data_IF_665748527808
#
_entry.id   IF_665748527808
#
_cell.length_a   1.000
_cell.length_b   1.000
_cell.length_c   1.000
_cell.angle_alpha   90.00
_cell.angle_beta   90.00
_cell.angle_gamma   90.00
#
_symmetry.space_group_name_H-M   'P 1'
#
loop_
_entity.id
_entity.type
_entity.pdbx_description
1 polymer ?
#
# COMPACT_ATOMS: atom_id res chain seq x y z
N UNK A 1 -2.83 5.71 -37.33
CA UNK A 1 -1.96 5.50 -36.85
C UNK A 1 -1.76 5.71 -35.62
N UNK A 2 -1.68 4.67 -34.92
CA UNK A 2 -1.80 4.40 -33.23
C UNK A 2 -0.98 5.61 -32.44
N UNK A 3 -1.54 6.57 -31.43
CA UNK A 3 -0.98 7.63 -31.18
C UNK A 3 0.14 7.39 -30.04
N UNK A 4 1.31 7.59 -29.76
CA UNK A 4 2.03 7.29 -28.73
C UNK A 4 2.07 7.94 -27.55
N UNK A 5 1.56 7.15 -26.77
CA UNK A 5 1.44 8.01 -25.33
C UNK A 5 2.29 8.66 -25.30
N UNK A 6 1.71 10.05 -24.38
CA UNK A 6 2.43 11.30 -23.82
C UNK A 6 3.29 10.87 -23.48
N UNK A 7 4.72 11.23 -22.77
CA UNK A 7 5.53 11.30 -21.86
C UNK A 7 5.05 11.63 -20.44
N UNK A 8 4.09 12.36 -20.09
CA UNK A 8 3.38 12.61 -19.15
C UNK A 8 2.50 12.23 -18.59
N UNK A 9 1.80 11.46 -18.99
CA UNK A 9 0.70 10.26 -19.35
C UNK A 9 1.76 8.89 -18.37
N UNK A 10 2.95 8.94 -18.95
CA UNK A 10 3.56 7.54 -18.68
C UNK A 10 4.39 7.81 -17.11
N UNK A 11 5.04 8.81 -17.41
CA UNK A 11 5.66 9.55 -15.53
C UNK A 11 4.49 9.55 -14.61
N UNK A 12 3.47 10.34 -15.18
CA UNK A 12 2.04 10.32 -13.76
C UNK A 12 1.40 9.11 -13.74
N UNK A 13 1.41 7.90 -14.53
CA UNK A 13 1.38 6.41 -14.36
C UNK A 13 1.88 6.05 -13.39
N UNK A 14 3.43 6.09 -13.40
CA UNK A 14 4.07 5.47 -12.37
C UNK A 14 4.46 6.30 -11.21
N UNK A 15 4.48 7.99 -10.88
CA UNK A 15 4.15 8.47 -9.62
C UNK A 15 3.09 8.14 -8.86
N UNK A 16 1.80 7.88 -9.71
CA UNK A 16 0.45 7.46 -9.40
C UNK A 16 0.44 6.32 -8.03
N UNK A 17 1.89 5.32 -8.34
CA UNK A 17 1.85 4.15 -7.16
C UNK A 17 2.74 4.43 -6.27
N UNK A 18 3.96 5.73 -6.16
CA UNK A 18 5.21 5.43 -5.09
C UNK A 18 4.45 5.87 -3.94
N UNK A 19 3.39 6.25 -3.83
CA UNK A 19 2.81 6.34 -2.20
C UNK A 19 2.68 5.10 -1.29
N UNK A 20 2.03 3.84 -2.22
CA UNK A 20 1.69 2.56 -2.17
C UNK A 20 3.13 1.80 -1.65
N UNK A 21 3.91 2.25 -2.71
CA UNK A 21 4.84 1.19 -2.71
C UNK A 21 5.43 1.50 -1.08
N UNK A 22 5.96 3.25 -1.26
CA UNK A 22 6.68 3.47 0.33
C UNK A 22 5.69 2.67 1.50
N UNK A 23 4.35 2.80 1.42
CA UNK A 23 4.09 1.77 2.88
C UNK A 23 4.49 0.52 2.47
N UNK A 24 3.97 0.00 1.72
CA UNK A 24 4.67 -1.56 1.29
C UNK A 24 5.93 -2.20 1.82
N UNK A 25 7.19 -0.96 1.17
CA UNK A 25 8.40 -1.04 1.85
C UNK A 25 8.46 -1.08 3.45
N UNK A 26 7.93 0.09 3.86
CA UNK A 26 8.18 -0.08 5.72
C UNK A 26 7.05 -1.13 6.40
N UNK A 27 6.22 -2.09 5.34
CA UNK A 27 5.41 -2.47 5.80
C UNK A 27 5.90 -4.38 5.72
N UNK A 28 6.86 -4.60 4.93
CA UNK A 28 7.65 -6.05 4.90
C UNK A 28 9.38 -5.99 5.57
N UNK A 29 9.66 -4.54 5.89
CA UNK A 29 10.86 -4.30 6.38
C UNK A 29 10.47 -4.05 7.77
N UNK A 30 10.04 -3.16 8.74
CA UNK A 30 10.25 -2.94 10.03
C UNK A 30 8.64 -3.07 10.65
N UNK A 31 7.22 -3.24 10.01
CA UNK A 31 6.51 -3.64 10.75
C UNK A 31 6.30 -4.49 11.72
N UNK A 32 7.05 -5.83 11.42
CA UNK A 32 7.42 -6.83 12.35
C UNK A 32 8.42 -6.51 13.86
N UNK A 33 9.27 -5.78 13.35
CA UNK A 33 10.03 -5.13 14.05
C UNK A 33 9.55 -3.75 15.23
N UNK A 34 8.18 -3.31 14.84
CA UNK A 34 7.75 -1.92 15.58
C UNK A 34 6.85 -2.48 15.91
N UNK A 35 6.38 -3.84 16.31
CA UNK A 35 5.06 -4.32 16.56
C UNK A 35 6.37 -5.31 17.98
N UNK A 36 7.32 -5.88 17.73
CA UNK A 36 7.65 -6.57 19.13
C UNK A 36 8.71 -5.49 19.61
N UNK A 37 9.23 -4.61 19.44
CA UNK A 37 10.12 -3.70 19.76
C UNK A 37 10.17 -2.60 20.21
N UNK A 38 8.80 -1.62 19.60
CA UNK A 38 8.32 -0.70 20.00
C UNK A 38 6.95 -0.69 20.61
N UNK A 39 5.78 -1.78 20.12
CA UNK A 39 5.12 -2.01 20.84
C UNK A 39 5.05 -3.45 21.46
N UNK A 40 6.25 -3.95 21.70
CA UNK A 40 6.10 -4.93 22.82
C UNK A 40 5.18 -5.72 23.03
N UNK A 41 4.93 -6.07 21.50
CA UNK A 41 4.01 -7.49 21.75
C UNK A 41 4.91 -8.19 21.79
N UNK A 42 4.07 -9.44 22.29
CA UNK A 42 4.50 -10.92 22.35
C UNK A 42 4.56 -11.57 20.87
N UNK A 43 5.92 -12.06 20.56
CA UNK A 43 6.49 -12.82 19.03
C UNK A 43 5.81 -13.33 18.40
N UNK A 44 4.51 -14.53 19.13
CA UNK A 44 3.41 -14.70 18.52
C UNK A 44 2.30 -13.83 18.14
N UNK A 45 1.80 -12.86 18.98
CA UNK A 45 0.66 -12.24 18.44
C UNK A 45 1.14 -10.95 17.36
N UNK A 46 2.10 -10.82 17.61
CA UNK A 46 2.97 -9.71 16.29
C UNK A 46 2.85 -10.63 15.08
N UNK A 47 2.98 -11.91 15.17
CA UNK A 47 3.44 -12.82 14.05
C UNK A 47 2.11 -12.99 13.17
N UNK A 48 0.80 -13.05 14.24
CA UNK A 48 -0.58 -13.42 14.15
C UNK A 48 -0.96 -12.07 13.40
N UNK A 49 -0.52 -10.96 13.56
CA UNK A 49 -1.43 -9.30 13.49
C UNK A 49 -0.77 -9.03 11.61
N UNK A 50 0.62 -9.68 11.56
CA UNK A 50 1.23 -9.92 9.99
C UNK A 50 0.43 -10.83 8.75
N UNK A 51 0.01 -12.10 9.82
CA UNK A 51 -0.41 -13.06 8.92
C UNK A 51 -1.96 -12.76 8.68
N UNK A 52 -2.86 -12.03 9.74
CA UNK A 52 -4.09 -11.75 9.33
C UNK A 52 -3.88 -10.41 8.23
N UNK A 53 -2.93 -9.68 8.67
CA UNK A 53 -2.84 -8.93 7.00
C UNK A 53 -2.36 -9.46 5.86
N UNK A 54 -1.57 -10.74 5.50
CA UNK A 54 -1.16 -11.09 4.45
C UNK A 54 -2.51 -12.14 4.06
N UNK A 55 -3.38 -12.37 4.90
CA UNK A 55 -4.97 -13.06 4.80
C UNK A 55 -5.91 -11.79 3.84
N UNK A 56 -5.83 -10.67 4.72
CA UNK A 56 -7.06 -9.69 3.94
C UNK A 56 -6.41 -9.48 3.09
N UNK A 57 -5.03 -9.47 2.49
CA UNK A 57 -4.81 -8.94 1.27
C UNK A 57 -5.22 -10.11 0.28
N UNK A 58 -4.68 -11.47 0.57
CA UNK A 58 -5.07 -12.26 -0.10
C UNK A 58 -6.75 -12.45 -1.02
N UNK A 59 -7.60 -12.44 0.09
CA UNK A 59 -9.01 -11.97 -0.11
C UNK A 59 -9.27 -11.34 -0.73
N UNK A 60 -8.90 -9.69 -0.43
CA UNK A 60 -8.85 -8.58 -0.71
C UNK A 60 -8.58 -8.61 -2.21
N UNK A 61 -7.74 -8.95 -2.97
CA UNK A 61 -7.14 -9.27 -4.13
C UNK A 61 -8.16 -9.57 -5.19
N UNK A 62 -8.38 -10.91 -5.00
CA UNK A 62 -9.21 -11.15 -6.15
C UNK A 62 -10.67 -10.29 -5.98
N UNK A 63 -11.04 -10.24 -4.88
CA UNK A 63 -12.27 -9.59 -4.83
C UNK A 63 -12.39 -8.08 -5.59
N UNK A 64 -11.69 -7.54 -5.24
CA UNK A 64 -11.38 -6.05 -5.77
C UNK A 64 -11.17 -5.78 -7.13
N UNK A 65 -10.57 -6.84 -7.71
CA UNK A 65 -9.93 -7.68 -9.17
C UNK A 65 -11.57 -7.65 -9.84
N UNK A 66 -12.69 -8.94 -9.56
CA UNK A 66 -13.99 -8.90 -10.02
C UNK A 66 -14.46 -7.28 -10.28
N UNK A 67 -14.87 -6.78 -8.41
CA UNK A 67 -15.60 -5.63 -8.85
C UNK A 67 -15.06 -4.70 -8.82
N UNK A 68 -13.66 -4.20 -9.54
CA UNK A 68 -13.24 -3.22 -10.16
C UNK A 68 -13.32 -3.46 -11.70
N UNK A 69 -13.78 -4.71 -12.56
CA UNK A 69 -13.95 -5.03 -13.39
C UNK A 69 -15.76 -5.07 -14.34
N UNK A 70 -16.84 -4.98 -13.12
CA UNK A 70 -18.23 -5.04 -13.25
C UNK A 70 -18.64 -3.61 -13.61
N UNK A 71 -17.85 -2.78 -12.64
CA UNK A 71 -18.48 -1.63 -12.66
C UNK A 71 -18.66 -0.76 -11.25
N UNK A 72 -18.60 0.20 -11.49
CA UNK A 72 -18.75 0.94 -9.69
C UNK A 72 -19.76 2.29 -9.82
N UNK A 73 -20.74 1.80 -9.20
CA UNK A 73 -22.37 2.84 -8.83
C UNK A 73 -21.66 4.29 -8.20
N UNK A 74 -20.76 4.56 -7.92
CA UNK A 74 -20.14 5.74 -7.59
C UNK A 74 -19.07 6.65 -8.26
N UNK A 75 -18.53 6.13 -9.61
CA UNK A 75 -17.21 6.24 -9.63
C UNK A 75 -17.57 7.17 -10.82
N UNK A 76 -17.31 8.25 -10.25
CA UNK A 76 -17.64 9.53 -11.29
C UNK A 76 -15.83 9.84 -12.25
N UNK A 77 -14.92 9.22 -11.58
CA UNK A 77 -13.78 9.76 -12.46
C UNK A 77 -13.26 8.20 -12.79
N UNK A 78 -14.12 6.90 -13.34
CA UNK A 78 -13.64 6.29 -14.33
C UNK A 78 -13.55 5.40 -13.15
N UNK A 79 -13.59 3.65 -13.57
CA UNK A 79 -13.89 2.89 -12.66
C UNK A 79 -12.90 2.25 -12.14
N UNK A 80 -11.36 2.46 -13.23
CA UNK A 80 -10.04 2.14 -12.02
C UNK A 80 -9.68 2.88 -11.39
N UNK A 81 -9.86 4.48 -11.91
CA UNK A 81 -8.71 5.52 -11.22
C UNK A 81 -10.01 5.79 -9.60
N UNK A 82 -11.35 5.72 -9.76
CA UNK A 82 -11.79 5.40 -8.72
C UNK A 82 -11.25 4.71 -7.54
N UNK A 83 -11.44 3.00 -8.09
CA UNK A 83 -11.17 1.81 -7.23
C UNK A 83 -9.59 2.29 -6.78
N UNK A 84 -8.81 3.26 -7.33
CA UNK A 84 -7.12 3.47 -6.97
C UNK A 84 -7.80 4.99 -5.93
N UNK A 85 -8.41 5.29 -5.53
CA UNK A 85 -8.54 6.93 -5.09
C UNK A 85 -9.17 5.86 -3.59
N UNK A 86 -10.05 5.19 -3.63
CA UNK A 86 -10.65 4.95 -2.73
C UNK A 86 -9.57 3.94 -1.87
N UNK A 87 -8.73 3.19 -2.50
CA UNK A 87 -7.37 2.27 -2.22
C UNK A 87 -6.72 3.29 -1.41
N UNK A 88 -6.33 4.41 -2.31
CA UNK A 88 -5.18 5.59 -1.43
C UNK A 88 -5.68 6.07 -0.39
N UNK A 89 -7.30 6.28 -0.76
CA UNK A 89 -7.38 6.97 0.93
C UNK A 89 -7.25 6.16 2.15
N UNK A 90 -7.65 4.52 2.02
CA UNK A 90 -7.72 3.54 2.75
C UNK A 90 -6.35 3.74 3.50
N UNK A 91 -5.49 3.77 2.62
CA UNK A 91 -3.97 3.66 3.18
C UNK A 91 -3.84 4.67 3.66
N UNK A 92 -3.89 5.98 3.10
CA UNK A 92 -3.61 7.36 3.97
C UNK A 92 -4.54 7.50 5.61
N UNK A 93 -5.20 6.96 5.29
CA UNK A 93 -5.75 6.81 7.16
C UNK A 93 -5.09 5.52 8.11
N UNK A 94 -4.96 4.78 7.32
CA UNK A 94 -4.67 3.15 8.04
C UNK A 94 -3.36 3.01 8.39
N UNK A 95 -2.58 3.36 7.66
CA UNK A 95 -1.37 3.30 7.73
C UNK A 95 -0.51 4.20 9.22
N UNK A 96 -0.93 5.49 8.70
CA UNK A 96 -0.27 6.08 9.54
C UNK A 96 -0.88 5.84 11.26
N UNK A 97 -2.42 5.54 10.92
CA UNK A 97 -2.76 4.90 12.57
C UNK A 97 -2.14 3.83 13.36
N UNK A 98 -1.57 3.03 12.31
CA UNK A 98 -0.48 1.99 12.73
C UNK A 98 0.47 1.88 13.35
N UNK A 99 1.07 3.25 13.47
CA UNK A 99 2.66 3.57 13.81
C UNK A 99 2.36 4.71 14.82
N UNK A 100 0.94 5.34 15.18
CA UNK A 100 0.81 6.30 16.55
C UNK A 100 0.53 5.41 18.00
N UNK A 101 1.91 5.37 18.65
CA UNK A 101 1.82 4.90 19.90
C UNK A 101 0.84 6.07 20.75
N UNK A 102 0.02 5.46 21.21
CA UNK A 102 -1.05 5.93 22.30
C UNK A 102 -0.74 5.26 23.16
N UNK A 103 0.01 5.94 24.64
CA UNK A 103 0.46 5.48 25.91
C UNK A 103 -0.88 5.37 26.33
N UNK A 104 -2.15 6.78 26.60
CA UNK A 104 -2.94 6.53 26.96
C UNK A 104 -3.88 5.14 26.51
N UNK A 105 -4.01 4.91 25.47
CA UNK A 105 -5.09 4.08 25.11
C UNK A 105 -4.24 2.73 25.26
N UNK A 106 -3.25 2.21 25.01
CA UNK A 106 -3.06 1.31 25.67
C UNK A 106 -3.36 1.08 27.19
N UNK A 107 -3.22 1.93 27.86
CA UNK A 107 -3.77 2.22 29.18
C UNK A 107 -5.17 1.57 29.75
N UNK A 108 -6.01 2.28 28.58
CA UNK A 108 -7.47 2.18 28.66
C UNK A 108 -8.03 1.06 27.86
N UNK A 109 -7.51 0.90 26.85
CA UNK A 109 -8.30 0.13 25.98
C UNK A 109 -7.70 -1.75 26.10
N UNK A 110 -6.64 -2.07 26.44
CA UNK A 110 -6.20 -3.56 27.07
C UNK A 110 -6.06 -4.22 25.70
N UNK A 111 -6.72 -5.07 25.51
CA UNK A 111 -7.17 -6.11 24.38
C UNK A 111 -7.90 -5.08 23.28
N UNK A 112 -8.58 -4.49 23.55
CA UNK A 112 -9.30 -3.37 22.55
C UNK A 112 -8.12 -2.79 21.28
N UNK A 113 -7.52 -2.72 22.27
CA UNK A 113 -6.23 -1.87 21.07
C UNK A 113 -6.17 -2.75 20.08
N UNK A 114 -5.47 -3.95 20.42
CA UNK A 114 -4.82 -5.35 19.82
C UNK A 114 -6.38 -5.31 18.65
N UNK A 115 -7.59 -5.09 18.92
CA UNK A 115 -8.65 -5.31 18.27
C UNK A 115 -8.49 -4.29 16.91
N UNK A 116 -8.28 -2.71 17.32
CA UNK A 116 -8.08 -1.58 16.48
C UNK A 116 -6.65 -1.41 15.55
N UNK A 117 -5.79 -2.30 16.00
CA UNK A 117 -3.94 -2.84 15.36
C UNK A 117 -5.17 -3.42 14.61
N UNK A 118 -5.11 -4.52 14.09
CA UNK A 118 -5.93 -5.75 13.88
C UNK A 118 -6.80 -5.07 12.41
N UNK A 119 -7.55 -4.54 12.87
CA UNK A 119 -8.73 -3.76 11.92
C UNK A 119 -8.12 -2.43 10.89
N UNK A 120 -6.55 -1.86 11.88
CA UNK A 120 -6.29 -0.61 11.02
C UNK A 120 -5.41 -1.67 10.10
N UNK A 121 -4.93 -2.67 10.47
CA UNK A 121 -4.17 -3.35 9.64
C UNK A 121 -4.66 -4.12 8.13
N UNK A 122 -5.55 -4.64 8.71
CA UNK A 122 -6.99 -5.00 7.50
C UNK A 122 -7.12 -4.31 6.46
N UNK A 123 -7.77 -3.06 7.07
CA UNK A 123 -7.77 -1.63 6.16
C UNK A 123 -6.92 -1.01 5.06
N UNK A 124 -5.67 -1.41 5.66
CA UNK A 124 -4.25 -0.56 5.05
C UNK A 124 -4.07 -2.03 4.29
N UNK A 125 -4.49 -3.33 4.63
CA UNK A 125 -4.28 -4.42 3.06
C UNK A 125 -5.16 -4.49 2.02
N UNK A 126 -6.43 -4.36 2.30
CA UNK A 126 -7.62 -3.72 1.53
C UNK A 126 -7.28 -2.51 0.59
N UNK A 127 -6.60 -1.41 1.16
CA UNK A 127 -6.36 -0.24 0.57
C UNK A 127 -4.95 -0.49 -0.32
N UNK A 128 -4.17 -1.54 -0.11
CA UNK A 128 -3.17 -1.72 -0.94
C UNK A 128 -3.82 -2.38 -1.94
N UNK A 129 -4.31 -3.59 -1.92
CA UNK A 129 -4.96 -4.49 -2.61
C UNK A 129 -5.79 -3.52 -3.87
N UNK A 130 -6.39 -2.74 -3.12
CA UNK A 130 -7.53 -2.16 -3.98
C UNK A 130 -6.61 -0.82 -5.18
N UNK A 131 -5.41 -0.15 -4.41
CA UNK A 131 -4.52 0.32 -5.18
C UNK A 131 -3.73 -0.30 -6.35
N UNK A 132 -2.87 -1.68 -5.93
CA UNK A 132 -2.21 -2.01 -6.74
C UNK A 132 -3.20 -2.96 -8.24
N UNK A 133 -4.20 -3.48 -7.46
CA UNK A 133 -4.98 -4.20 -8.76
C UNK A 133 -5.76 -3.45 -9.56
N UNK A 134 -5.99 -1.99 -8.84
CA UNK A 134 -6.36 -1.15 -10.10
C UNK A 134 -5.57 0.09 -10.89
N UNK A 135 -4.52 0.13 -10.47
CA UNK A 135 -3.35 0.44 -11.15
C UNK A 135 -3.10 -0.22 -12.19
N UNK A 136 -2.35 -1.85 -12.03
CA UNK A 136 -2.13 -2.56 -12.87
C UNK A 136 -2.93 -3.04 -13.98
N UNK A 137 -4.21 -2.58 -13.64
CA UNK A 137 -5.46 -2.91 -15.00
C UNK A 137 -5.82 -1.46 -15.71
N UNK A 138 -4.69 -0.76 -15.06
CA UNK A 138 -4.83 0.77 -16.12
C UNK A 138 -3.94 0.41 -17.43
N UNK A 139 -3.03 -0.16 -17.19
CA UNK A 139 -2.43 -0.20 -18.51
C UNK A 139 -3.01 -0.69 -19.45
N UNK A 140 -3.57 -1.68 -19.58
CA UNK A 140 -4.60 -2.13 -20.78
C UNK A 140 -5.83 -1.61 -21.13
N UNK A 141 -5.98 -0.44 -20.63
CA UNK A 141 -6.94 0.29 -21.05
C UNK A 141 -6.30 1.77 -21.43
N UNK A 142 -4.90 2.10 -21.23
CA UNK A 142 -4.29 3.14 -21.42
C UNK A 142 -3.62 3.17 -22.96
N UNK A 143 -3.27 1.83 -23.34
CA UNK A 143 -2.77 1.22 -24.77
C UNK A 143 -2.96 -0.22 -24.99
N UNK A 144 -3.32 -0.06 -26.48
CA UNK A 144 -3.26 -1.65 -27.00
C UNK A 144 -2.00 -1.99 -27.73
N UNK A 145 -0.71 -1.52 -27.12
CA UNK A 145 0.45 -1.45 -27.88
C UNK A 145 1.37 -1.82 -26.70
N UNK A 146 2.11 -3.36 -27.35
CA UNK A 146 2.43 -3.74 -26.25
C UNK A 146 3.78 -2.97 -26.09
N UNK A 147 4.92 -2.78 -27.19
CA UNK A 147 5.83 -1.98 -26.36
C UNK A 147 5.70 -0.41 -25.57
N UNK A 148 4.65 -0.06 -25.64
CA UNK A 148 4.30 1.02 -24.64
C UNK A 148 3.98 0.45 -23.01
N UNK A 149 2.66 -0.88 -22.97
CA UNK A 149 2.55 -1.67 -21.81
C UNK A 149 3.97 -1.78 -20.92
N UNK A 150 5.16 -2.38 -21.90
CA UNK A 150 6.48 -2.85 -21.22
C UNK A 150 7.10 -1.48 -20.55
N UNK A 151 6.85 -0.76 -21.67
CA UNK A 151 7.63 0.90 -20.87
C UNK A 151 6.79 1.57 -19.83
N UNK A 152 5.66 1.18 -20.00
CA UNK A 152 4.48 1.68 -18.87
C UNK A 152 5.04 0.99 -17.35
N UNK A 153 5.17 -0.80 -17.41
CA UNK A 153 5.85 -1.42 -16.48
C UNK A 153 6.98 -1.25 -15.82
N UNK A 154 7.74 -1.02 -16.69
CA UNK A 154 9.51 -0.48 -16.70
C UNK A 154 9.48 0.87 -15.67
N UNK A 155 8.73 1.78 -16.39
CA UNK A 155 8.41 3.18 -15.19
C UNK A 155 8.37 2.86 -13.92
N UNK A 156 7.00 2.00 -13.52
CA UNK A 156 6.29 2.00 -12.56
C UNK A 156 7.63 1.27 -11.55
N UNK A 157 8.23 0.10 -12.53
CA UNK A 157 9.35 -0.26 -11.54
C UNK A 157 10.33 0.47 -10.84
N UNK A 158 10.83 1.52 -11.58
CA UNK A 158 12.05 2.18 -11.55
C UNK A 158 11.63 2.98 -10.31
N UNK A 159 10.63 3.61 -10.33
CA UNK A 159 9.84 3.97 -9.01
C UNK A 159 9.56 3.73 -8.05
N UNK A 160 9.12 2.29 -8.07
CA UNK A 160 8.94 0.98 -7.02
C UNK A 160 10.29 1.10 -6.39
N UNK A 161 11.37 0.54 -6.88
CA UNK A 161 12.73 0.59 -6.48
C UNK A 161 13.48 2.05 -5.80
N UNK A 162 12.90 3.17 -6.59
CA UNK A 162 13.49 4.36 -5.83
C UNK A 162 12.82 4.59 -4.53
N UNK A 163 11.38 3.88 -4.61
CA UNK A 163 10.74 4.33 -3.25
C UNK A 163 11.33 3.44 -1.89
N UNK A 164 11.62 2.00 -2.54
CA UNK A 164 11.93 1.12 -1.67
C UNK A 164 13.73 1.61 -0.98
N UNK A 165 14.24 1.87 -1.97
CA UNK A 165 15.86 2.96 -1.96
C UNK A 165 15.88 4.20 -0.58
N UNK A 166 14.50 5.12 -1.14
CA UNK A 166 14.45 5.85 -0.16
C UNK A 166 13.76 5.70 1.07
N UNK A 167 13.13 4.61 1.37
CA UNK A 167 12.65 4.12 3.06
C UNK A 167 13.87 3.41 3.17
N UNK A 168 14.90 2.82 2.89
CA UNK A 168 15.93 2.55 3.50
C UNK A 168 17.00 3.89 3.70
N UNK A 169 16.93 4.97 3.31
CA UNK A 169 17.96 5.82 3.54
C UNK A 169 17.48 6.25 4.47
N UNK A 170 16.10 6.90 4.32
CA UNK A 170 15.58 7.30 5.66
C UNK A 170 15.99 6.62 6.80
N UNK A 171 15.31 5.42 6.60
CA UNK A 171 15.57 4.48 8.31
C UNK A 171 17.33 4.58 8.70
N UNK A 172 18.03 4.60 7.52
CA UNK A 172 19.51 4.24 7.67
C UNK A 172 19.99 6.37 8.58
N UNK A 173 19.05 6.97 7.75
CA UNK A 173 19.56 8.02 8.62
C UNK A 173 18.99 8.40 10.43
N UNK A 174 17.51 7.80 10.07
CA UNK A 174 17.11 8.01 11.16
C UNK A 174 17.86 7.04 12.70
N UNK A 175 17.75 5.92 12.57
CA UNK A 175 18.50 4.85 13.32
C UNK A 175 19.57 5.15 13.42
N UNK A 176 20.76 5.67 12.14
CA UNK A 176 21.97 5.76 12.83
C UNK A 176 22.35 6.80 13.68
N UNK A 177 21.87 7.36 13.88
CA UNK A 177 22.03 8.65 14.68
C UNK A 177 22.02 7.90 16.51
N UNK A 178 21.29 6.77 16.32
CA UNK A 178 21.09 6.01 17.83
C UNK A 178 22.16 4.91 18.31
N UNK A 179 23.08 4.51 17.48
CA UNK A 179 24.02 3.84 17.32
C UNK A 179 25.39 4.55 18.58
N UNK A 180 25.61 3.67 19.28
CA UNK A 180 26.43 3.90 20.38
C UNK A 180 28.26 4.17 20.03
#
# INVERSE_FOLDING_TARGET
RKMALSRRVKLAYGVGHVFNDLCASMWFTYLLVYLQYVLQLDRGLAGFLLLMGQVADAVSTPLIGLQSDRGCTFCTYGRRKSWHAIGTLCVLFSFPFIFIVCGVCFAVLGFGYVLLLGFMICLFQFGWAATQVSHLALIPDLTNVEAERDELNIIRYIFDVCSDVLVYLVAWITFAEDSP
#
